data_IF_909367784810
#
_entry.id   IF_909367784810
#
_cell.length_a   1.000
_cell.length_b   1.000
_cell.length_c   1.000
_cell.angle_alpha   90.00
_cell.angle_beta   90.00
_cell.angle_gamma   90.00
#
_symmetry.space_group_name_H-M   'P 1'
#
loop_
_entity.id
_entity.type
_entity.pdbx_description
1 polymer ?
#
# COMPACT_ATOMS: atom_id res chain seq x y z
N UNK A 1 12.38 -8.47 62.35
CA UNK A 1 13.07 -8.24 61.18
C UNK A 1 12.57 -9.31 60.14
N UNK A 2 10.91 -8.78 59.47
CA UNK A 2 10.23 -9.51 58.27
C UNK A 2 10.75 -9.62 57.16
N UNK A 3 11.68 -10.69 57.18
CA UNK A 3 12.25 -10.58 55.01
C UNK A 3 10.90 -11.00 54.60
N UNK A 4 10.50 -9.82 54.10
CA UNK A 4 9.63 -10.09 52.79
C UNK A 4 10.04 -10.99 51.75
N UNK A 5 9.37 -11.77 51.05
CA UNK A 5 9.39 -13.07 50.11
C UNK A 5 9.81 -12.19 48.87
N UNK A 6 10.30 -11.99 47.86
CA UNK A 6 10.48 -11.28 46.80
C UNK A 6 9.06 -11.37 46.01
N UNK A 7 8.73 -11.04 45.89
CA UNK A 7 7.37 -10.80 44.46
C UNK A 7 7.70 -11.15 43.37
N UNK A 8 8.05 -11.95 42.75
CA UNK A 8 8.00 -11.95 41.41
C UNK A 8 6.72 -11.83 40.53
N UNK A 9 6.64 -10.27 40.08
CA UNK A 9 5.73 -9.95 39.74
C UNK A 9 5.80 -10.35 38.30
N UNK A 10 6.82 -11.05 37.41
CA UNK A 10 6.69 -11.15 36.23
C UNK A 10 7.20 -12.73 36.00
N UNK A 11 6.66 -13.14 35.02
CA UNK A 11 7.31 -14.72 34.54
C UNK A 11 8.64 -14.76 34.07
N UNK A 12 9.58 -15.86 34.93
CA UNK A 12 10.50 -15.79 34.55
C UNK A 12 11.14 -15.93 32.81
N UNK A 13 12.32 -15.26 32.19
CA UNK A 13 12.45 -14.72 30.72
C UNK A 13 11.47 -13.79 30.30
N UNK A 14 10.45 -12.92 31.10
CA UNK A 14 10.15 -11.50 31.00
C UNK A 14 11.00 -10.13 30.78
N UNK A 15 11.80 -9.32 30.00
CA UNK A 15 12.23 -8.71 29.45
C UNK A 15 11.80 -7.13 29.90
N UNK A 16 12.20 -6.44 31.15
CA UNK A 16 11.43 -5.48 30.97
C UNK A 16 12.75 -4.19 30.54
N UNK A 17 11.99 -3.07 29.31
CA UNK A 17 12.79 -2.05 28.92
C UNK A 17 12.05 -0.84 30.09
N UNK A 18 12.91 0.32 29.97
CA UNK A 18 12.09 1.16 30.87
C UNK A 18 12.72 2.44 30.59
N UNK A 19 12.02 3.45 30.19
CA UNK A 19 12.14 5.17 30.39
C UNK A 19 12.90 5.04 28.79
N UNK A 20 13.81 5.77 28.88
CA UNK A 20 14.86 6.11 27.78
C UNK A 20 15.23 5.34 26.83
N UNK A 21 15.66 4.39 27.67
CA UNK A 21 16.29 3.55 27.07
C UNK A 21 15.69 2.44 26.09
N UNK A 22 14.37 2.41 26.61
CA UNK A 22 13.23 1.75 25.98
C UNK A 22 12.40 2.87 24.49
N UNK A 23 12.65 3.56 25.04
CA UNK A 23 12.36 4.88 23.97
C UNK A 23 13.22 4.46 22.70
N UNK A 24 14.94 4.84 22.87
CA UNK A 24 15.65 4.72 22.02
C UNK A 24 15.55 3.32 21.41
N UNK A 25 15.24 2.26 22.24
CA UNK A 25 15.23 0.80 21.24
C UNK A 25 13.97 0.99 19.91
N UNK A 26 12.80 1.78 20.87
CA UNK A 26 11.80 1.79 20.02
C UNK A 26 11.93 2.63 18.49
N UNK A 27 12.53 3.67 18.59
CA UNK A 27 12.82 4.45 17.83
C UNK A 27 14.15 4.00 16.68
N UNK A 28 15.07 3.39 17.11
CA UNK A 28 15.89 2.70 16.26
C UNK A 28 15.34 1.24 15.50
N UNK A 29 14.70 0.73 16.35
CA UNK A 29 13.86 -0.85 15.31
C UNK A 29 13.04 -0.22 14.02
N UNK A 30 12.43 1.63 14.47
CA UNK A 30 11.35 1.89 12.89
C UNK A 30 12.47 2.83 12.50
N UNK A 31 13.35 3.31 12.12
CA UNK A 31 14.47 3.58 11.85
C UNK A 31 15.24 2.67 10.74
N UNK A 32 15.82 1.73 11.46
CA UNK A 32 16.05 0.60 10.61
C UNK A 32 15.23 -0.26 9.27
N UNK A 33 13.89 -0.34 9.82
CA UNK A 33 13.20 -0.66 8.90
C UNK A 33 12.91 0.09 8.14
N UNK A 34 12.99 1.64 7.91
CA UNK A 34 12.56 2.80 7.36
C UNK A 34 13.99 3.11 6.23
N UNK A 35 15.34 2.96 6.90
CA UNK A 35 16.76 2.82 6.35
C UNK A 35 16.77 1.58 5.10
N UNK A 36 16.33 0.66 5.94
CA UNK A 36 16.08 -0.54 4.46
C UNK A 36 15.26 -0.04 3.53
N UNK A 37 13.80 0.37 3.49
CA UNK A 37 12.90 0.67 2.83
C UNK A 37 13.30 1.96 2.24
N UNK A 38 14.32 2.84 2.38
CA UNK A 38 14.38 4.35 1.44
C UNK A 38 15.48 3.56 -0.02
N UNK A 39 15.89 3.20 0.37
CA UNK A 39 16.45 2.71 -0.94
C UNK A 39 15.46 2.07 -2.26
N UNK A 40 14.36 1.83 -2.15
CA UNK A 40 12.99 1.27 -2.77
C UNK A 40 12.79 2.52 -2.87
N UNK A 41 12.32 3.83 -2.28
CA UNK A 41 11.91 4.57 -2.62
C UNK A 41 12.26 5.46 -4.17
N UNK A 42 11.15 6.03 -4.71
CA UNK A 42 11.16 6.97 -5.71
C UNK A 42 11.32 6.27 -7.48
N UNK A 43 11.44 7.12 -8.65
CA UNK A 43 11.38 6.16 -10.21
C UNK A 43 12.60 5.22 -10.28
N UNK A 44 13.54 5.63 -9.88
CA UNK A 44 15.07 4.80 -9.62
C UNK A 44 15.03 3.93 -8.37
N UNK A 45 14.33 3.55 -7.22
CA UNK A 45 14.35 2.45 -6.31
C UNK A 45 14.71 1.28 -6.79
N UNK A 46 15.67 0.82 -5.80
CA UNK A 46 15.99 -0.36 -6.19
C UNK A 46 15.53 -1.76 -5.74
N UNK A 47 14.83 -2.32 -6.38
CA UNK A 47 14.72 -3.74 -6.52
C UNK A 47 14.91 -4.28 -4.70
N UNK A 48 14.51 -5.34 -3.67
CA UNK A 48 14.97 -6.37 -2.57
C UNK A 48 14.34 -7.52 -3.27
N UNK A 49 15.39 -8.67 -3.16
CA UNK A 49 15.41 -10.11 -3.13
C UNK A 49 15.20 -10.25 -1.27
N UNK A 50 14.35 -10.68 -1.87
CA UNK A 50 13.28 -11.48 -0.36
C UNK A 50 13.68 -12.53 -0.77
N UNK A 51 14.22 -13.32 0.31
CA UNK A 51 14.45 -15.03 0.38
C UNK A 51 13.85 -15.51 2.07
N UNK A 52 12.63 -16.26 1.48
CA UNK A 52 12.42 -16.70 2.87
C UNK A 52 12.48 -18.15 3.59
N UNK A 53 11.96 -18.19 4.54
CA UNK A 53 12.75 -19.60 5.55
C UNK A 53 12.62 -20.98 4.29
N UNK A 54 12.06 -21.12 3.26
CA UNK A 54 11.35 -22.21 2.74
C UNK A 54 12.78 -21.94 1.23
N UNK A 55 12.85 -21.01 1.08
CA UNK A 55 14.06 -20.60 -0.20
C UNK A 55 13.19 -20.09 -1.65
N UNK A 56 12.49 -19.27 -1.15
CA UNK A 56 11.62 -19.10 -2.00
C UNK A 56 11.74 -17.33 -2.49
N UNK A 57 11.94 -17.18 -3.54
CA UNK A 57 12.79 -15.68 -3.76
C UNK A 57 11.14 -14.70 -4.45
N UNK A 58 11.43 -13.90 -3.83
CA UNK A 58 10.93 -12.63 -3.97
C UNK A 58 11.52 -11.40 -4.73
N UNK A 59 11.05 -10.86 -5.82
CA UNK A 59 11.69 -9.56 -5.64
C UNK A 59 11.00 -8.77 -6.30
N UNK A 60 11.39 -7.48 -5.54
CA UNK A 60 10.28 -6.48 -5.80
C UNK A 60 10.53 -5.53 -5.27
N UNK A 61 10.06 -4.00 -5.40
CA UNK A 61 10.48 -2.56 -5.14
C UNK A 61 9.17 -2.27 -4.53
N UNK A 62 8.20 -2.68 -3.64
CA UNK A 62 6.89 -2.79 -3.34
C UNK A 62 7.15 -2.66 -2.09
N UNK A 63 6.98 -1.31 -1.00
CA UNK A 63 7.16 -1.19 0.03
C UNK A 63 6.19 -1.98 0.91
N UNK A 64 5.19 -2.40 1.00
CA UNK A 64 4.17 -3.15 1.43
C UNK A 64 4.39 -4.56 1.57
N UNK A 65 4.82 -5.14 0.48
CA UNK A 65 5.51 -6.40 0.00
C UNK A 65 6.57 -6.72 0.77
N UNK A 66 7.42 -5.76 0.56
CA UNK A 66 8.71 -5.82 1.35
C UNK A 66 8.16 -6.15 2.99
N UNK A 67 7.99 -5.68 4.07
CA UNK A 67 7.18 -5.33 5.41
C UNK A 67 6.84 -6.43 5.58
N UNK A 68 5.43 -6.88 4.48
CA UNK A 68 4.86 -8.17 4.60
C UNK A 68 5.79 -9.62 4.55
N UNK A 69 6.78 -9.57 3.99
CA UNK A 69 8.05 -10.85 4.07
C UNK A 69 8.72 -10.47 4.66
N UNK A 70 8.77 -9.74 5.39
CA UNK A 70 10.01 -9.36 6.70
C UNK A 70 9.46 -10.11 7.84
N UNK A 71 10.03 -10.40 8.61
CA UNK A 71 9.49 -11.15 9.96
C UNK A 71 10.35 -9.98 10.80
N UNK A 72 9.18 -9.31 11.31
CA UNK A 72 9.61 -8.32 12.29
C UNK A 72 9.49 -8.39 13.62
N UNK A 73 10.24 -8.81 14.41
CA UNK A 73 9.91 -9.13 15.94
C UNK A 73 9.59 -7.79 16.94
N UNK A 74 10.12 -6.73 16.54
CA UNK A 74 10.10 -5.46 17.76
C UNK A 74 8.53 -4.86 17.55
N UNK A 75 8.18 -5.09 18.53
CA UNK A 75 6.63 -3.80 18.70
C UNK A 75 6.44 -2.83 18.04
N UNK A 76 7.46 -2.07 17.96
CA UNK A 76 7.70 -0.56 17.38
C UNK A 76 7.13 -0.64 16.01
N UNK A 77 8.14 -2.20 15.24
CA UNK A 77 8.58 -1.78 13.63
C UNK A 77 7.00 -2.64 13.24
N UNK A 78 6.76 -3.40 14.07
CA UNK A 78 5.06 -3.81 13.79
C UNK A 78 3.98 -3.47 13.74
N UNK A 79 4.32 -2.12 14.51
CA UNK A 79 3.25 -0.99 14.20
C UNK A 79 3.59 -0.10 12.99
N UNK A 80 4.68 -0.15 12.76
CA UNK A 80 4.74 0.80 11.27
C UNK A 80 4.42 -0.56 10.05
N UNK A 81 4.57 -1.89 10.34
CA UNK A 81 4.01 -2.80 8.85
C UNK A 81 2.57 -2.21 9.01
N UNK A 82 1.85 -2.50 9.98
CA UNK A 82 0.39 -2.10 10.26
C UNK A 82 0.09 -1.01 9.28
N UNK A 83 0.45 0.30 9.85
CA UNK A 83 0.81 1.54 9.09
C UNK A 83 0.96 1.79 7.43
N UNK A 84 1.75 0.61 7.02
CA UNK A 84 1.60 0.42 5.56
C UNK A 84 0.40 -0.89 4.91
N UNK A 85 0.33 -1.22 5.85
CA UNK A 85 -1.03 -2.30 5.35
C UNK A 85 -2.08 -1.53 5.42
N UNK A 86 -2.48 -0.67 5.96
CA UNK A 86 -3.65 0.63 6.32
C UNK A 86 -3.85 1.51 4.75
N UNK A 87 -2.22 1.98 5.03
CA UNK A 87 -1.87 2.73 3.39
C UNK A 87 -2.17 2.02 2.14
N UNK A 88 -1.57 0.90 1.89
CA UNK A 88 -2.46 0.15 0.41
C UNK A 88 -3.06 -0.08 0.80
N UNK A 89 -4.16 -0.65 1.87
CA UNK A 89 -5.65 -0.64 1.56
C UNK A 89 -6.97 0.42 1.19
N UNK A 90 -6.03 1.60 1.61
CA UNK A 90 -7.16 3.22 1.38
C UNK A 90 -6.59 3.05 -0.03
N UNK A 91 -5.42 3.32 -0.26
CA UNK A 91 -4.96 4.34 -1.74
C UNK A 91 -3.97 3.00 -3.07
N UNK A 92 -3.45 1.97 -2.21
CA UNK A 92 -2.81 0.90 -3.01
C UNK A 92 -1.18 2.09 -3.21
N UNK A 93 -0.76 2.88 -2.93
CA UNK A 93 0.46 3.50 -3.19
C UNK A 93 0.46 4.77 -2.50
N UNK A 94 2.21 5.05 -1.97
CA UNK A 94 2.61 5.67 -0.37
C UNK A 94 3.15 4.73 0.51
N UNK A 95 3.26 3.36 0.55
CA UNK A 95 3.12 2.68 1.49
C UNK A 95 4.88 3.19 1.84
N UNK A 96 5.77 2.90 0.75
CA UNK A 96 7.11 2.98 1.22
C UNK A 96 7.24 4.50 1.95
N UNK A 97 6.72 5.76 1.57
CA UNK A 97 6.96 6.59 2.26
C UNK A 97 6.07 6.91 3.29
N UNK A 98 5.26 6.71 3.78
CA UNK A 98 4.76 6.47 5.00
C UNK A 98 5.60 5.97 5.80
N UNK A 99 6.04 4.76 5.30
CA UNK A 99 7.49 4.21 6.37
C UNK A 99 8.82 5.18 6.57
N UNK A 100 9.10 5.19 5.71
CA UNK A 100 10.06 6.53 5.17
C UNK A 100 10.18 7.76 6.29
N UNK A 101 8.54 7.89 6.04
CA UNK A 101 8.71 9.92 6.84
C UNK A 101 8.60 9.28 8.31
N UNK A 102 7.46 8.61 8.34
CA UNK A 102 7.62 8.26 10.17
C UNK A 102 8.72 7.59 10.51
N UNK A 103 9.59 7.24 10.08
CA UNK A 103 11.81 6.66 10.64
C UNK A 103 12.18 7.87 10.81
N UNK A 104 11.94 9.39 9.45
CA UNK A 104 12.69 10.17 9.37
C UNK A 104 11.99 11.77 10.58
N UNK A 105 10.56 11.32 11.15
CA UNK A 105 10.30 12.13 12.19
C UNK A 105 10.26 11.50 13.57
N UNK A 106 10.91 10.33 13.49
CA UNK A 106 11.58 9.54 15.03
C UNK A 106 12.68 9.93 15.15
N UNK A 107 13.83 10.09 13.64
CA UNK A 107 14.93 10.38 14.09
C UNK A 107 14.90 12.05 14.58
N UNK A 108 14.40 12.59 14.34
CA UNK A 108 14.28 13.78 14.45
C UNK A 108 13.91 13.64 16.28
N UNK A 109 12.68 13.85 16.31
CA UNK A 109 12.57 13.03 17.93
C UNK A 109 13.07 12.96 19.01
N UNK A 110 14.20 11.78 18.69
CA UNK A 110 15.46 11.62 19.28
C UNK A 110 16.05 12.98 19.33
N UNK A 111 16.81 13.35 18.22
CA UNK A 111 17.53 14.58 18.87
C UNK A 111 16.90 15.82 19.34
N UNK A 112 15.52 15.52 19.77
CA UNK A 112 14.66 16.50 20.98
C UNK A 112 14.51 16.07 22.35
N UNK A 113 14.04 14.65 22.06
CA UNK A 113 14.97 13.92 23.21
C UNK A 113 16.36 13.88 23.84
N UNK A 114 17.12 14.37 23.45
CA UNK A 114 18.47 14.05 24.08
C UNK A 114 18.69 15.83 24.48
N UNK A 115 17.94 16.64 24.00
CA UNK A 115 17.75 18.21 24.73
C UNK A 115 16.84 18.00 25.85
N UNK A 116 16.54 16.71 26.31
CA UNK A 116 15.86 16.65 27.66
C UNK A 116 14.58 16.91 27.01
N UNK A 117 13.74 17.58 25.89
CA UNK A 117 12.46 17.79 26.03
C UNK A 117 11.63 16.68 26.10
N UNK A 118 10.31 16.91 26.78
CA UNK A 118 9.11 15.70 26.94
C UNK A 118 8.50 15.54 25.75
N UNK A 119 8.32 13.72 25.93
CA UNK A 119 7.49 13.43 24.82
C UNK A 119 6.05 13.99 24.11
N UNK A 120 5.55 14.44 24.87
CA UNK A 120 4.49 14.90 24.90
C UNK A 120 4.52 16.08 23.96
N UNK A 121 5.20 17.17 24.73
CA UNK A 121 5.77 18.31 23.76
C UNK A 121 5.75 18.31 22.20
N UNK A 122 6.44 16.91 22.27
CA UNK A 122 7.05 16.48 20.90
C UNK A 122 5.87 16.10 20.36
N UNK A 123 4.94 15.39 20.33
CA UNK A 123 3.58 15.06 19.91
C UNK A 123 2.51 15.75 19.18
N UNK A 124 2.25 17.11 20.45
CA UNK A 124 1.77 18.54 20.55
C UNK A 124 2.39 18.86 18.98
N UNK A 125 3.86 19.18 19.04
CA UNK A 125 4.66 20.05 18.46
C UNK A 125 4.56 19.33 16.97
N UNK A 126 4.69 17.81 16.82
CA UNK A 126 4.23 16.99 15.26
C UNK A 126 2.70 17.66 15.10
N UNK A 127 1.65 16.89 16.08
CA UNK A 127 0.08 17.44 15.31
C UNK A 127 0.25 18.79 15.19
N UNK A 128 0.70 20.27 15.79
CA UNK A 128 0.67 21.58 15.05
C UNK A 128 1.00 21.38 13.45
N UNK A 129 2.06 21.04 13.21
CA UNK A 129 2.79 20.95 12.08
C UNK A 129 1.87 19.95 10.85
N UNK A 130 1.56 19.10 11.69
CA UNK A 130 0.52 17.70 10.60
C UNK A 130 -0.32 18.95 10.11
N UNK A 131 -0.95 19.57 11.22
CA UNK A 131 -2.33 19.90 10.67
C UNK A 131 -1.93 21.12 9.51
N UNK A 132 -0.69 21.66 9.60
CA UNK A 132 -0.26 23.22 8.87
C UNK A 132 -0.05 22.46 7.15
N UNK A 133 0.53 21.41 7.48
CA UNK A 133 1.12 20.84 6.67
C UNK A 133 -0.56 20.45 5.41
N UNK A 134 -1.16 19.81 6.11
CA UNK A 134 -2.77 19.45 5.50
C UNK A 134 -2.57 20.79 4.55
N UNK A 135 -2.93 21.86 5.43
CA UNK A 135 -3.52 23.42 4.69
C UNK A 135 -2.72 23.90 3.74
N UNK A 136 -1.39 23.98 3.63
CA UNK A 136 -0.15 23.86 2.52
C UNK A 136 -0.94 23.30 1.21
N UNK A 137 -0.87 21.82 2.08
CA UNK A 137 -0.61 20.82 0.51
C UNK A 137 -2.00 21.37 -0.08
N UNK A 138 -3.53 21.53 0.73
CA UNK A 138 -5.02 22.05 0.26
C UNK A 138 -4.27 23.34 -0.67
N UNK A 139 -3.44 23.71 -0.41
CA UNK A 139 -3.66 25.31 -1.25
C UNK A 139 -2.71 25.43 -2.33
N UNK A 140 -1.75 23.75 -2.18
CA UNK A 140 -0.80 24.34 -3.56
C UNK A 140 -1.56 22.80 -4.78
N UNK A 141 -2.98 22.47 -3.83
CA UNK A 141 -3.52 21.31 -5.01
C UNK A 141 -3.73 21.92 -6.26
N UNK A 142 -3.83 21.28 -7.51
CA UNK A 142 -4.11 21.60 -9.08
C UNK A 142 -5.56 20.72 -8.94
N UNK A 143 -6.28 21.20 -9.15
CA UNK A 143 -7.90 20.66 -9.22
C UNK A 143 -8.05 19.81 -10.66
N UNK A 144 -8.16 18.74 -10.79
CA UNK A 144 -8.30 17.80 -12.56
C UNK A 144 -9.72 17.58 -11.85
N UNK A 145 -10.04 17.64 -13.20
CA UNK A 145 -11.22 17.18 -14.07
C UNK A 145 -11.39 15.62 -14.74
N UNK A 146 -12.17 15.25 -13.95
CA UNK A 146 -12.21 13.83 -14.92
C UNK A 146 -12.58 13.17 -16.09
N UNK A 147 -12.82 14.25 -17.05
CA UNK A 147 -13.21 14.16 -18.24
C UNK A 147 -11.91 14.10 -19.27
N UNK A 148 -10.91 15.12 -18.67
CA UNK A 148 -9.53 15.33 -19.08
C UNK A 148 -9.09 13.73 -18.90
N UNK A 149 -8.92 13.32 -20.33
CA UNK A 149 -8.47 11.68 -20.73
C UNK A 149 -6.71 12.06 -20.51
N UNK A 150 -6.35 12.87 -21.34
CA UNK A 150 -4.93 13.07 -21.57
C UNK A 150 -3.63 13.24 -20.00
N UNK A 151 -4.99 14.20 -19.32
CA UNK A 151 -4.08 14.62 -18.19
C UNK A 151 -4.85 13.34 -17.02
N UNK A 152 -5.55 12.30 -17.16
CA UNK A 152 -5.67 10.66 -16.41
C UNK A 152 -4.55 10.04 -16.98
N UNK A 153 -3.91 10.01 -18.13
CA UNK A 153 -2.97 9.30 -18.84
C UNK A 153 -1.59 9.49 -18.30
N UNK A 154 -1.43 10.62 -18.15
CA UNK A 154 -0.05 11.16 -17.59
C UNK A 154 -0.23 11.19 -15.91
N UNK A 155 -1.19 11.03 -15.42
CA UNK A 155 -1.27 10.96 -13.78
C UNK A 155 -0.53 9.15 -13.55
N UNK A 156 -1.67 8.43 -14.26
CA UNK A 156 -1.11 6.79 -14.39
C UNK A 156 -0.23 6.35 -14.98
N UNK A 157 0.55 7.08 -15.93
CA UNK A 157 2.16 6.80 -16.45
C UNK A 157 2.88 7.47 -15.62
N UNK A 158 2.57 8.17 -14.60
CA UNK A 158 3.46 9.19 -13.38
C UNK A 158 3.47 7.87 -12.14
N UNK A 159 2.28 7.07 -11.74
CA UNK A 159 2.44 6.32 -11.23
C UNK A 159 3.24 4.63 -10.91
N UNK A 160 2.84 4.62 -12.98
CA UNK A 160 3.37 3.16 -13.14
C UNK A 160 4.68 3.46 -13.29
N UNK A 161 5.32 4.42 -13.40
CA UNK A 161 6.83 5.19 -13.97
C UNK A 161 7.80 3.77 -13.38
N UNK A 162 7.75 4.26 -11.70
CA UNK A 162 8.62 3.33 -10.81
C UNK A 162 8.43 2.06 -10.56
N UNK A 163 7.63 1.51 -10.97
CA UNK A 163 7.28 0.28 -11.37
C UNK A 163 7.83 -0.65 -12.29
N UNK A 164 8.27 -2.19 -12.42
CA UNK A 164 9.36 -2.76 -13.27
C UNK A 164 8.33 -3.04 -15.30
N UNK A 165 6.89 -2.08 -15.40
CA UNK A 165 6.52 -2.22 -16.50
C UNK A 165 6.10 -1.12 -16.35
N UNK A 166 7.75 0.13 -16.38
CA UNK A 166 7.39 1.30 -16.44
C UNK A 166 8.12 2.10 -17.52
N UNK A 167 8.45 0.91 -18.80
CA UNK A 167 9.44 1.46 -19.78
C UNK A 167 8.17 1.24 -21.49
N UNK A 168 8.15 1.43 -22.15
CA UNK A 168 8.00 0.72 -23.73
C UNK A 168 6.64 1.14 -24.34
N UNK A 169 6.07 0.43 -24.84
CA UNK A 169 4.85 0.44 -25.73
C UNK A 169 3.74 -0.06 -24.93
N UNK A 170 4.11 -1.49 -23.73
CA UNK A 170 3.48 -1.85 -22.50
C UNK A 170 2.46 -0.65 -21.96
N UNK A 171 3.68 0.56 -21.37
CA UNK A 171 2.86 1.18 -20.45
C UNK A 171 1.64 2.10 -21.59
N UNK A 172 1.83 2.36 -22.19
CA UNK A 172 1.05 3.10 -23.13
C UNK A 172 -0.33 2.50 -23.13
N UNK A 173 -0.34 1.04 -23.54
CA UNK A 173 -1.03 0.17 -23.80
C UNK A 173 -2.34 0.18 -22.61
N UNK A 174 -0.96 -0.31 -21.39
CA UNK A 174 -1.83 -0.69 -20.42
C UNK A 174 -2.61 1.02 -19.47
N UNK A 175 -1.60 2.16 -19.90
CA UNK A 175 -2.60 3.32 -19.66
C UNK A 175 -4.02 3.40 -20.08
N UNK A 176 -4.08 3.39 -21.15
CA UNK A 176 -5.46 3.25 -22.10
C UNK A 176 -5.99 2.59 -21.47
N UNK A 177 -5.72 1.07 -21.14
CA UNK A 177 -6.69 0.16 -20.79
C UNK A 177 -7.39 0.77 -19.09
N UNK A 178 -6.54 1.25 -18.29
CA UNK A 178 -6.80 1.29 -17.11
C UNK A 178 -7.60 2.87 -17.13
N UNK A 179 -7.71 3.55 -18.22
CA UNK A 179 -7.88 4.69 -18.12
C UNK A 179 -9.71 4.36 -18.94
N UNK A 180 -9.76 3.72 -19.90
CA UNK A 180 -11.06 3.11 -20.24
C UNK A 180 -11.78 2.07 -19.07
N UNK A 181 -11.19 1.38 -18.35
CA UNK A 181 -11.51 1.02 -17.46
C UNK A 181 -12.18 1.28 -16.19
N UNK A 182 -11.56 2.39 -15.59
CA UNK A 182 -11.90 3.42 -14.64
C UNK A 182 -12.90 3.95 -15.11
N UNK A 183 -12.97 4.88 -16.63
CA UNK A 183 -14.34 5.35 -16.87
C UNK A 183 -15.70 4.69 -17.13
N UNK A 184 -15.72 3.24 -17.32
CA UNK A 184 -16.70 2.46 -17.42
C UNK A 184 -17.28 2.53 -16.15
N UNK A 185 -16.53 2.18 -14.84
CA UNK A 185 -16.74 1.85 -13.19
C UNK A 185 -16.90 3.03 -12.66
N UNK A 186 -16.45 4.06 -13.00
CA UNK A 186 -16.84 5.43 -12.23
C UNK A 186 -18.43 5.95 -12.38
N UNK A 187 -18.61 5.68 -10.75
CA UNK A 187 -20.31 6.09 -10.78
C UNK A 187 -20.37 7.52 -10.35
N UNK A 188 -21.03 8.76 -11.05
CA UNK A 188 -21.41 9.91 -10.03
C UNK A 188 -22.03 9.55 -8.73
N UNK A 189 -21.16 10.06 -7.49
CA UNK A 189 -21.53 9.97 -6.18
C UNK A 189 -23.26 10.81 -6.34
N UNK A 190 -24.23 9.96 -5.38
CA UNK A 190 -25.58 10.73 -5.59
C UNK A 190 -25.75 12.10 -4.75
N UNK A 191 -24.95 12.33 -3.98
CA UNK A 191 -25.08 13.36 -3.00
C UNK A 191 -23.75 14.63 -2.95
N UNK A 192 -22.72 14.35 -3.91
CA UNK A 192 -21.84 15.28 -3.86
C UNK A 192 -21.09 15.62 -5.51
N UNK A 193 -20.24 16.58 -5.02
CA UNK A 193 -18.93 16.95 -6.65
C UNK A 193 -17.95 15.36 -6.06
N UNK A 194 -17.83 14.36 -7.27
CA UNK A 194 -17.37 13.95 -7.01
C UNK A 194 -17.51 12.48 -7.66
N UNK A 195 -16.79 11.37 -7.86
CA UNK A 195 -16.89 10.06 -8.41
C UNK A 195 -16.73 9.44 -7.60
N UNK A 196 -17.33 7.77 -7.68
CA UNK A 196 -16.97 6.77 -7.07
C UNK A 196 -16.77 5.70 -7.89
N UNK A 197 -15.22 5.26 -7.48
CA UNK A 197 -14.68 3.88 -8.27
C UNK A 197 -14.63 2.57 -7.53
N UNK A 198 -15.38 2.16 -7.78
CA UNK A 198 -15.76 0.65 -6.85
C UNK A 198 -14.62 -0.41 -7.61
N UNK A 199 -13.46 -0.89 -6.90
CA UNK A 199 -12.81 -1.84 -7.78
C UNK A 199 -12.95 -3.15 -7.76
N UNK A 200 -13.83 -3.75 -6.99
CA UNK A 200 -14.82 -4.73 -7.04
C UNK A 200 -15.19 -5.01 -8.64
N UNK A 201 -15.89 -3.57 -9.14
CA UNK A 201 -16.34 -3.96 -10.36
C UNK A 201 -15.11 -3.96 -11.79
N UNK A 202 -13.92 -4.30 -11.38
CA UNK A 202 -12.74 -4.42 -12.23
C UNK A 202 -12.86 -5.88 -12.14
N UNK A 203 -13.03 -6.68 -12.53
CA UNK A 203 -12.39 -8.36 -12.41
C UNK A 203 -10.86 -8.53 -13.50
N UNK A 204 -9.44 -8.73 -12.77
CA UNK A 204 -8.58 -8.89 -13.66
C UNK A 204 -8.46 -10.88 -13.79
N UNK A 205 -8.25 -10.55 -14.89
CA UNK A 205 -8.52 -12.67 -15.25
C UNK A 205 -7.28 -12.66 -15.76
N UNK A 206 -5.78 -13.64 -15.35
CA UNK A 206 -4.44 -13.89 -15.90
C UNK A 206 -4.48 -15.09 -16.54
N UNK A 207 -4.43 -15.34 -17.66
CA UNK A 207 -4.33 -15.81 -18.40
C UNK A 207 -2.35 -16.17 -18.59
N UNK A 208 -2.22 -17.83 -18.40
CA UNK A 208 -0.40 -17.50 -19.32
C UNK A 208 -0.50 -17.83 -20.74
N UNK A 209 0.40 -17.58 -21.65
CA UNK A 209 0.70 -17.83 -22.64
C UNK A 209 1.19 -16.97 -23.71
N UNK A 210 0.69 -15.35 -23.92
CA UNK A 210 0.80 -14.29 -24.68
C UNK A 210 2.04 -13.48 -23.90
N UNK A 211 1.35 -12.09 -24.98
CA UNK A 211 2.12 -11.12 -24.60
C UNK A 211 1.60 -9.98 -23.51
N UNK A 212 2.38 -9.01 -22.36
CA UNK A 212 1.53 -8.14 -22.09
C UNK A 212 0.75 -7.21 -22.85
N UNK A 213 1.67 -7.32 -24.52
CA UNK A 213 0.73 -6.31 -25.37
C UNK A 213 -0.44 -6.73 -25.90
N UNK A 214 -1.32 -8.23 -25.45
CA UNK A 214 -1.94 -8.92 -25.70
C UNK A 214 -3.33 -8.23 -24.84
N UNK A 215 -3.17 -8.01 -23.87
CA UNK A 215 -3.97 -7.83 -23.07
C UNK A 215 -5.36 -6.93 -23.40
N UNK A 216 -6.37 -6.95 -22.91
CA UNK A 216 -7.30 -6.35 -23.64
C UNK A 216 -8.39 -6.12 -22.67
N UNK A 217 -9.49 -5.08 -22.51
CA UNK A 217 -10.49 -4.40 -21.83
C UNK A 217 -11.73 -5.32 -22.13
N UNK A 218 -12.02 -6.19 -21.89
CA UNK A 218 -13.81 -6.80 -21.59
C UNK A 218 -14.79 -6.40 -21.18
N UNK A 219 -15.49 -5.69 -21.92
CA UNK A 219 -16.64 -4.82 -21.45
C UNK A 219 -18.00 -5.56 -21.05
N UNK A 220 -17.76 -6.65 -20.18
CA UNK A 220 -18.26 -7.48 -19.44
C UNK A 220 -18.01 -8.84 -18.07
N UNK A 221 -18.13 -9.71 -18.01
CA UNK A 221 -17.63 -10.63 -17.07
C UNK A 221 -16.67 -11.99 -17.99
N UNK A 222 -15.50 -12.15 -17.78
CA UNK A 222 -14.83 -13.39 -17.93
C UNK A 222 -15.26 -14.35 -16.91
N UNK A 223 -15.86 -15.93 -17.57
CA UNK A 223 -15.59 -16.67 -16.10
C UNK A 223 -14.85 -18.00 -17.21
N UNK A 224 -13.96 -17.98 -16.48
CA UNK A 224 -13.41 -19.83 -16.43
C UNK A 224 -13.86 -20.56 -16.54
N UNK A 225 -15.36 -20.86 -16.90
CA UNK A 225 -16.09 -22.00 -17.37
C UNK A 225 -16.28 -22.55 -18.72
N UNK A 226 -16.44 -23.94 -18.38
CA UNK A 226 -16.58 -24.61 -20.26
C UNK A 226 -18.01 -24.86 -19.97
N UNK A 227 -19.10 -24.78 -20.96
CA UNK A 227 -20.07 -25.98 -21.09
C UNK A 227 -20.04 -26.93 -20.36
N UNK A 228 -21.48 -26.90 -20.03
CA UNK A 228 -21.41 -28.98 -18.93
C UNK A 228 -21.47 -29.39 -19.95
N UNK A 229 -22.47 -29.38 -21.14
CA UNK A 229 -22.84 -30.20 -21.91
C UNK A 229 -22.18 -30.29 -23.14
N UNK A 230 -21.87 -31.34 -24.46
CA UNK A 230 -21.12 -30.88 -25.45
C UNK A 230 -22.22 -30.26 -26.35
N UNK A 231 -23.70 -30.71 -26.34
CA UNK A 231 -25.19 -30.38 -27.22
C UNK A 231 -25.23 -29.05 -26.52
N UNK A 232 -24.49 -28.01 -26.07
CA UNK A 232 -25.42 -26.92 -25.71
C UNK A 232 -24.46 -25.65 -26.59
N UNK A 233 -25.02 -24.93 -27.05
CA UNK A 233 -25.09 -23.97 -28.17
C UNK A 233 -23.28 -22.83 -27.49
N UNK A 234 -22.35 -23.11 -28.15
CA UNK A 234 -21.05 -22.54 -27.70
C UNK A 234 -20.77 -20.98 -27.96
N UNK A 235 -21.59 -20.62 -28.60
CA UNK A 235 -22.46 -19.36 -28.71
C UNK A 235 -23.98 -18.84 -28.69
N UNK A 236 -24.14 -17.93 -27.61
CA UNK A 236 -25.96 -17.48 -28.02
C UNK A 236 -25.94 -15.87 -27.86
N UNK A 237 -26.98 -15.43 -28.92
CA UNK A 237 -26.75 -13.79 -29.01
C UNK A 237 -27.92 -13.30 -28.20
N UNK A 238 -28.04 -12.52 -27.44
CA UNK A 238 -28.89 -11.65 -26.60
C UNK A 238 -29.66 -12.54 -25.22
N UNK A 239 -28.65 -13.15 -24.90
CA UNK A 239 -28.69 -14.17 -24.07
C UNK A 239 -29.35 -13.74 -22.50
N UNK A 240 -30.55 -14.61 -22.03
CA UNK A 240 -31.32 -14.07 -21.05
C UNK A 240 -30.73 -14.55 -20.16
N UNK A 241 -29.75 -13.73 -19.18
CA UNK A 241 -28.82 -14.45 -17.65
C UNK A 241 -29.91 -14.19 -16.65
N UNK A 242 -30.05 -15.81 -15.75
CA UNK A 242 -30.46 -15.90 -14.55
C UNK A 242 -29.25 -16.11 -13.50
N UNK A 243 -29.37 -15.29 -12.53
CA UNK A 243 -28.43 -15.50 -11.29
C UNK A 243 -29.48 -15.91 -10.51
N UNK A 244 -28.75 -17.48 -10.01
CA UNK A 244 -29.25 -18.52 -8.65
C UNK A 244 -28.45 -18.78 -7.96
N UNK A 245 -29.07 -18.22 -6.63
CA UNK A 245 -28.16 -18.54 -5.44
C UNK A 245 -29.19 -20.06 -5.19
N UNK A 246 -29.14 -21.54 -5.87
CA UNK A 246 -29.23 -22.08 -5.38
C UNK A 246 -28.80 -23.08 -5.94
N UNK A 247 -28.62 -24.86 -5.36
CA UNK A 247 -28.22 -25.52 -5.53
C UNK A 247 -29.01 -26.45 -6.90
#
# INVERSE_FOLDING_TARGET
MSYGVPVLILKEGTQRATGRDALRANIMAARTLAEILKTSLGPRGLDKMLVDSFGDVTVTNDGVTIVKEMEVNHPAAKLLVEVAKAQDAEVGDGTTTAVVLAGALLEKAEALLDQNIHPTVIMDGFSLAMHKALEILDSIAIEVKPEDTELLKKLVKTSISSKYIGSGETLEKLTDLIVEAAKLVAEPKPQGKGYELRLDNIKIEKKKGESLNDSMLIKGIVLDKEVVHPGMPKRVENAKIALLDAP
#
